data_IF_460872099694
#
_entry.id   IF_460872099694
#
_cell.length_a   1.000
_cell.length_b   1.000
_cell.length_c   1.000
_cell.angle_alpha   90.00
_cell.angle_beta   90.00
_cell.angle_gamma   90.00
#
_symmetry.space_group_name_H-M   'P 1'
#
loop_
_entity.id
_entity.type
_entity.pdbx_description
1 polymer ?
#
# COMPACT_ATOMS: atom_id res chain seq x y z
N UNK A 1 13.60 -44.71 44.57
CA UNK A 1 14.91 -45.10 43.40
C UNK A 1 14.07 -45.45 41.93
N UNK A 2 13.41 -45.34 41.22
CA UNK A 2 13.95 -43.78 40.35
C UNK A 2 12.23 -43.79 40.49
N UNK A 3 11.98 -41.82 40.43
CA UNK A 3 10.86 -41.52 39.35
C UNK A 3 11.05 -40.99 38.52
N UNK A 4 10.45 -41.75 37.82
CA UNK A 4 10.33 -41.17 35.93
C UNK A 4 9.58 -39.78 35.43
N UNK A 5 10.56 -38.75 35.72
CA UNK A 5 10.01 -37.15 35.88
C UNK A 5 10.04 -37.00 34.01
N UNK A 6 9.25 -37.58 33.35
CA UNK A 6 9.39 -36.60 31.86
C UNK A 6 9.78 -35.15 31.81
N UNK A 7 10.69 -34.49 30.66
CA UNK A 7 11.29 -33.40 30.69
C UNK A 7 9.99 -32.34 30.04
N UNK A 8 9.59 -31.42 31.18
CA UNK A 8 8.18 -30.20 30.68
C UNK A 8 8.53 -29.86 29.28
N UNK A 9 7.78 -29.27 28.37
CA UNK A 9 8.02 -29.13 27.13
C UNK A 9 8.59 -27.85 27.07
N UNK A 10 9.59 -27.09 26.35
CA UNK A 10 10.44 -26.09 26.26
C UNK A 10 9.25 -25.16 26.02
N UNK A 11 9.33 -24.44 26.97
CA UNK A 11 8.54 -23.04 26.35
C UNK A 11 9.24 -22.23 25.81
N UNK A 12 8.59 -22.11 23.70
CA UNK A 12 9.85 -21.53 23.26
C UNK A 12 9.68 -20.35 23.60
N UNK A 13 10.19 -19.27 23.85
CA UNK A 13 10.55 -17.85 23.97
C UNK A 13 10.63 -17.49 22.39
N UNK A 14 9.17 -16.97 22.16
CA UNK A 14 8.67 -16.08 21.13
C UNK A 14 9.03 -15.17 21.38
N UNK A 15 10.39 -14.57 21.36
CA UNK A 15 10.87 -12.96 20.57
C UNK A 15 10.40 -12.61 19.71
N UNK A 16 9.08 -12.63 19.42
CA UNK A 16 8.46 -11.91 18.06
C UNK A 16 7.68 -10.93 18.71
N UNK A 17 8.26 -9.48 18.72
CA UNK A 17 8.08 -8.17 19.31
C UNK A 17 6.12 -8.12 18.59
N UNK A 18 5.50 -8.26 19.55
CA UNK A 18 3.73 -8.22 19.25
C UNK A 18 3.99 -6.34 18.98
N UNK A 19 3.93 -6.47 17.60
CA UNK A 19 3.51 -5.06 17.01
C UNK A 19 1.68 -5.73 16.73
N UNK A 20 1.23 -5.17 17.89
CA UNK A 20 -0.79 -4.91 17.65
C UNK A 20 -0.70 -4.24 16.32
N UNK A 21 -1.21 -5.41 15.21
CA UNK A 21 -1.62 -4.78 14.02
C UNK A 21 -2.51 -3.22 13.82
N UNK A 22 -3.24 -3.10 14.53
CA UNK A 22 -4.05 -1.90 14.77
C UNK A 22 -2.94 -0.77 14.86
N UNK A 23 -1.69 -0.78 15.16
CA UNK A 23 -0.63 -0.14 15.76
C UNK A 23 0.28 0.62 14.38
N UNK A 24 0.04 -0.62 13.47
CA UNK A 24 1.26 -0.85 11.75
C UNK A 24 0.18 0.65 11.31
N UNK A 25 1.71 1.10 11.25
CA UNK A 25 1.25 2.80 10.10
C UNK A 25 2.02 2.27 8.67
N UNK A 26 1.01 2.23 7.58
CA UNK A 26 1.49 2.32 6.24
C UNK A 26 1.27 3.60 5.55
N UNK A 27 2.06 3.74 4.23
CA UNK A 27 2.77 4.87 4.05
C UNK A 27 1.21 5.42 3.26
N UNK A 28 -0.02 6.09 3.03
CA UNK A 28 -1.03 6.47 2.76
C UNK A 28 -0.79 7.49 1.57
N UNK A 29 -1.21 7.56 0.26
CA UNK A 29 -1.47 6.37 -0.57
C UNK A 29 -0.84 5.05 -0.58
N UNK A 30 -1.57 4.04 -0.78
CA UNK A 30 -0.71 2.85 -0.33
C UNK A 30 0.20 2.48 -1.40
N UNK A 31 1.24 2.36 -1.09
CA UNK A 31 2.86 2.77 -2.13
C UNK A 31 3.68 0.78 -1.95
N UNK A 32 3.90 0.59 -2.79
CA UNK A 32 4.86 -0.50 -3.00
C UNK A 32 6.42 -0.09 -2.96
N UNK A 33 7.11 -0.79 -2.14
CA UNK A 33 8.69 -0.65 -2.43
C UNK A 33 9.46 -2.20 -3.62
N UNK A 34 9.81 -1.52 -4.75
CA UNK A 34 10.83 -2.61 -4.85
C UNK A 34 12.13 -2.52 -5.35
N UNK A 35 13.03 -3.27 -5.29
CA UNK A 35 14.41 -3.17 -5.05
C UNK A 35 14.96 -4.45 -6.02
N UNK A 36 15.90 -4.20 -6.53
CA UNK A 36 16.79 -4.66 -7.51
C UNK A 36 16.43 -5.03 -8.79
N UNK A 37 15.46 -3.93 -9.31
CA UNK A 37 15.03 -3.99 -10.52
C UNK A 37 15.93 -3.81 -11.42
N UNK A 38 15.90 -4.58 -12.41
CA UNK A 38 16.95 -4.93 -13.65
C UNK A 38 16.77 -3.14 -14.98
N UNK A 39 18.00 -2.47 -15.09
CA UNK A 39 17.37 -1.62 -15.91
C UNK A 39 16.80 -1.50 -16.78
N UNK A 40 16.86 -3.14 -17.93
CA UNK A 40 16.64 -2.83 -19.25
C UNK A 40 15.09 -3.16 -18.54
N UNK A 41 14.52 -3.75 -17.60
CA UNK A 41 13.30 -4.30 -17.12
C UNK A 41 12.35 -2.78 -17.24
N UNK A 42 13.06 -1.96 -17.17
CA UNK A 42 11.58 -0.43 -17.38
C UNK A 42 11.80 -0.26 -18.81
N UNK A 43 11.83 -0.50 -19.48
CA UNK A 43 11.45 -0.09 -21.03
C UNK A 43 11.91 1.23 -21.61
N UNK A 44 13.13 1.52 -21.01
CA UNK A 44 13.47 2.61 -21.30
C UNK A 44 12.84 3.66 -20.83
N UNK A 45 13.94 5.03 -20.18
CA UNK A 45 13.47 6.01 -19.00
C UNK A 45 13.38 7.28 -20.47
N UNK A 46 12.75 7.39 -21.27
CA UNK A 46 12.57 8.28 -21.51
C UNK A 46 11.15 9.45 -21.48
N UNK A 47 11.46 10.68 -21.11
CA UNK A 47 10.09 11.31 -20.87
C UNK A 47 9.14 11.26 -19.70
N UNK A 48 9.86 10.62 -18.55
CA UNK A 48 9.30 10.99 -17.60
C UNK A 48 8.33 9.58 -16.58
N UNK A 49 7.96 8.69 -17.44
CA UNK A 49 7.03 7.59 -17.53
C UNK A 49 7.85 6.32 -18.14
N UNK A 50 7.21 4.99 -17.45
CA UNK A 50 7.48 3.87 -18.28
C UNK A 50 6.72 3.53 -19.67
N UNK A 51 7.61 3.48 -20.51
CA UNK A 51 7.06 3.13 -21.84
C UNK A 51 5.87 1.98 -21.65
N UNK A 52 5.16 1.95 -22.46
CA UNK A 52 4.37 0.40 -22.58
C UNK A 52 5.23 -0.29 -22.89
N UNK A 53 4.49 -1.83 -22.38
CA UNK A 53 5.71 -3.15 -22.54
C UNK A 53 6.94 -3.03 -22.35
N UNK A 54 6.94 -2.40 -21.26
CA UNK A 54 8.08 -2.78 -20.16
C UNK A 54 7.99 -3.52 -19.37
N UNK A 55 8.63 -4.61 -19.21
CA UNK A 55 9.04 -6.16 -18.79
C UNK A 55 7.80 -6.13 -17.17
N UNK A 56 8.63 -5.07 -16.72
CA UNK A 56 8.66 -5.07 -14.75
C UNK A 56 7.16 -4.49 -14.97
N UNK A 57 6.48 -3.23 -16.17
CA UNK A 57 5.29 -3.06 -16.00
C UNK A 57 4.05 -4.21 -16.27
N UNK A 58 4.20 -5.01 -17.03
CA UNK A 58 3.88 -6.41 -17.46
C UNK A 58 3.63 -7.35 -16.53
N UNK A 59 4.91 -7.82 -15.47
CA UNK A 59 4.74 -8.18 -14.55
C UNK A 59 3.97 -8.03 -13.20
N UNK A 60 3.43 -6.78 -13.06
CA UNK A 60 3.00 -6.28 -12.24
C UNK A 60 1.61 -5.77 -12.44
N UNK A 61 1.21 -6.03 -13.64
CA UNK A 61 -0.12 -5.68 -14.07
C UNK A 61 -1.16 -6.43 -13.17
N UNK A 62 -1.00 -7.10 -12.87
CA UNK A 62 -1.91 -8.80 -12.03
C UNK A 62 -2.23 -8.12 -10.96
N UNK A 63 -1.28 -7.26 -10.43
CA UNK A 63 -1.74 -6.59 -9.01
C UNK A 63 -2.45 -5.41 -9.48
N UNK A 64 -3.05 -4.57 -10.79
CA UNK A 64 -3.51 -3.51 -10.92
C UNK A 64 -3.13 -2.16 -10.50
N UNK A 65 -1.51 -2.25 -10.39
CA UNK A 65 -1.00 -0.89 -9.97
C UNK A 65 -1.61 0.47 -10.78
N UNK A 66 -1.77 1.85 -9.86
CA UNK A 66 -2.08 2.45 -10.73
C UNK A 66 -0.78 3.32 -11.61
N UNK A 67 0.65 3.21 -10.84
CA UNK A 67 1.42 3.69 -11.90
C UNK A 67 2.55 2.78 -10.59
N UNK A 68 3.76 2.98 -11.70
CA UNK A 68 5.26 2.25 -11.38
C UNK A 68 6.01 3.35 -11.73
N UNK A 69 6.63 4.07 -10.71
CA UNK A 69 7.75 5.17 -10.42
C UNK A 69 9.35 4.72 -10.53
N UNK A 70 10.26 4.68 -11.41
CA UNK A 70 11.35 4.33 -10.85
C UNK A 70 12.25 5.26 -10.30
N UNK A 71 13.09 4.85 -9.46
CA UNK A 71 14.00 6.04 -8.29
C UNK A 71 15.29 6.21 -9.45
N UNK A 72 15.66 7.47 -9.53
CA UNK A 72 17.25 8.19 -10.05
C UNK A 72 17.79 8.47 -8.70
N UNK A 73 18.95 9.23 -9.30
CA UNK A 73 20.12 9.50 -8.55
C UNK A 73 19.82 11.03 -9.21
N UNK A 74 20.85 11.65 -8.57
CA UNK A 74 20.38 13.29 -8.85
C UNK A 74 20.83 13.41 -10.67
N UNK A 75 21.67 12.36 -11.23
CA UNK A 75 22.12 12.95 -12.82
C UNK A 75 20.81 11.85 -13.46
N UNK A 76 20.00 11.28 -12.84
CA UNK A 76 18.75 10.44 -13.51
C UNK A 76 19.69 9.21 -14.19
N UNK A 77 20.47 8.22 -13.28
CA UNK A 77 21.22 7.26 -13.66
C UNK A 77 19.86 6.38 -12.57
N UNK A 78 19.52 4.99 -13.32
CA UNK A 78 18.85 4.19 -12.59
C UNK A 78 19.53 3.53 -11.19
N UNK A 79 18.72 3.26 -10.21
CA UNK A 79 18.90 2.71 -8.89
C UNK A 79 18.80 1.73 -8.48
N UNK A 80 18.38 1.20 -8.86
CA UNK A 80 17.45 -0.22 -9.11
C UNK A 80 16.22 -0.40 -8.13
N UNK A 81 15.62 0.94 -7.57
CA UNK A 81 14.33 0.57 -7.20
C UNK A 81 12.90 1.05 -7.77
N UNK A 82 12.29 1.12 -7.67
CA UNK A 82 10.91 1.48 -8.44
C UNK A 82 9.97 1.43 -6.82
N UNK A 83 8.55 2.30 -7.04
CA UNK A 83 7.73 2.68 -5.94
C UNK A 83 6.61 2.19 -6.97
N UNK A 84 5.71 1.31 -6.42
CA UNK A 84 4.38 1.07 -7.14
C UNK A 84 2.97 1.92 -6.38
N UNK A 85 2.17 2.47 -7.07
CA UNK A 85 1.21 3.09 -6.44
C UNK A 85 0.29 2.38 -6.92
N UNK A 86 -0.41 2.02 -5.82
CA UNK A 86 -1.99 0.93 -5.87
C UNK A 86 -2.89 2.37 -5.55
N UNK A 87 -2.96 3.61 -5.40
CA UNK A 87 -4.19 4.56 -5.04
C UNK A 87 -4.58 4.43 -3.44
N UNK A 88 -5.23 5.56 -3.29
CA UNK A 88 -5.60 6.01 -2.15
C UNK A 88 -6.62 5.49 -1.50
N UNK A 89 -7.69 4.45 -2.18
CA UNK A 89 -8.77 4.12 -1.70
C UNK A 89 -8.74 3.21 -1.02
N UNK A 90 -9.48 2.61 -0.01
CA UNK A 90 -9.53 1.78 1.03
C UNK A 90 -9.40 0.11 0.20
N UNK A 91 -10.50 0.17 -1.12
CA UNK A 91 -10.46 -0.82 -1.89
C UNK A 91 -9.10 -0.93 -2.37
N UNK A 92 -8.23 -0.52 -2.82
CA UNK A 92 -7.11 -0.56 -3.06
C UNK A 92 -5.71 -1.29 -2.28
N UNK A 93 -6.16 -1.75 -0.67
CA UNK A 93 -5.54 -2.34 0.12
C UNK A 93 -5.28 -3.62 0.04
N UNK A 94 -6.15 -3.90 -0.64
CA UNK A 94 -6.31 -5.54 -0.70
C UNK A 94 -5.34 -5.75 -2.43
N UNK A 95 -4.95 -5.26 -3.33
CA UNK A 95 -4.46 -5.00 -4.27
C UNK A 95 -2.62 -4.97 -3.57
N UNK A 96 -2.28 -4.19 -3.09
CA UNK A 96 -1.60 -3.80 -1.91
C UNK A 96 -0.49 -5.37 -1.34
N UNK A 97 -1.73 -5.58 -0.52
CA UNK A 97 -1.33 -6.54 0.24
C UNK A 97 -1.13 -7.90 -0.66
N UNK A 98 -1.66 -8.03 -1.89
CA UNK A 98 -1.80 -9.34 -2.65
C UNK A 98 -0.44 -9.31 -3.60
N UNK A 99 0.12 -7.78 -3.92
CA UNK A 99 1.74 -7.65 -4.33
C UNK A 99 2.50 -7.94 -3.24
N UNK A 100 2.32 -7.67 -2.02
CA UNK A 100 3.64 -7.74 -1.17
C UNK A 100 3.43 -9.90 -0.89
N UNK A 101 2.38 -10.00 -0.40
CA UNK A 101 2.10 -11.42 -0.87
C UNK A 101 2.85 -12.58 -1.82
N UNK A 102 2.81 -12.16 -2.47
CA UNK A 102 3.50 -12.52 -4.14
C UNK A 102 4.81 -12.54 -3.93
N UNK A 103 5.68 -11.52 -3.18
CA UNK A 103 7.03 -11.62 -3.05
C UNK A 103 7.50 -12.30 -1.67
N UNK A 104 6.66 -11.95 -0.85
CA UNK A 104 6.81 -12.85 0.61
C UNK A 104 6.95 -14.57 0.21
N UNK A 105 5.38 -14.92 -0.67
CA UNK A 105 5.65 -16.44 -0.79
C UNK A 105 7.11 -16.54 -1.73
N UNK A 106 7.55 -16.25 -1.90
CA UNK A 106 9.07 -16.68 -3.01
C UNK A 106 9.55 -16.09 -2.00
N UNK A 107 9.88 -15.93 -0.92
CA UNK A 107 11.39 -15.17 -0.10
C UNK A 107 11.87 -13.92 -0.61
N UNK A 108 11.08 -13.63 -1.00
CA UNK A 108 11.48 -11.99 -1.97
C UNK A 108 10.80 -10.72 -1.24
N UNK A 109 10.21 -11.00 -0.03
CA UNK A 109 9.50 -9.48 0.90
C UNK A 109 10.63 -8.89 1.29
N UNK A 110 10.31 -8.26 2.20
CA UNK A 110 11.17 -7.53 2.62
C UNK A 110 12.06 -8.47 3.94
N UNK A 111 11.59 -8.94 4.49
CA UNK A 111 12.63 -9.84 5.64
C UNK A 111 13.54 -10.79 4.53
N UNK A 112 12.98 -11.43 3.34
CA UNK A 112 13.86 -11.79 2.24
C UNK A 112 15.13 -10.90 2.32
N UNK A 113 14.74 -9.40 1.32
CA UNK A 113 15.79 -8.26 1.50
C UNK A 113 16.82 -8.30 2.58
N UNK A 114 16.65 -8.18 3.66
CA UNK A 114 16.98 -7.99 5.14
C UNK A 114 18.23 -9.33 5.31
N UNK A 115 17.58 -10.39 5.01
CA UNK A 115 18.31 -11.46 5.32
C UNK A 115 19.61 -11.86 4.04
N UNK A 116 19.45 -11.63 3.10
CA UNK A 116 20.54 -11.21 2.44
C UNK A 116 21.55 -10.62 2.19
N UNK A 117 22.46 -11.75 2.78
CA UNK A 117 23.85 -10.73 3.25
C UNK A 117 24.79 -11.07 1.92
N UNK A 118 24.31 -11.49 0.77
CA UNK A 118 25.23 -11.57 -0.99
C UNK A 118 24.72 -10.91 -1.56
N UNK A 119 25.52 -10.39 -2.88
CA UNK A 119 24.53 -9.62 -3.52
C UNK A 119 23.69 -10.69 -4.63
N UNK A 120 22.08 -9.90 -4.44
CA UNK A 120 21.25 -10.24 -4.83
C UNK A 120 21.60 -10.75 -6.58
N UNK A 121 20.88 -11.65 -7.43
CA UNK A 121 20.96 -12.12 -8.16
C UNK A 121 20.44 -11.29 -9.51
N UNK A 122 21.13 -10.89 -10.83
CA UNK A 122 20.31 -10.70 -11.95
C UNK A 122 18.80 -10.98 -12.17
N UNK A 123 17.79 -10.10 -12.07
CA UNK A 123 16.29 -10.42 -11.74
C UNK A 123 15.60 -10.94 -10.60
N UNK A 124 16.59 -10.87 -9.61
CA UNK A 124 15.46 -11.12 -8.29
C UNK A 124 15.37 -10.12 -7.83
N UNK A 125 13.90 -9.74 -8.34
CA UNK A 125 12.97 -8.68 -7.72
C UNK A 125 12.86 -9.10 -6.47
N UNK A 126 12.53 -7.77 -5.28
CA UNK A 126 12.35 -7.84 -3.84
C UNK A 126 11.09 -6.75 -3.66
N UNK A 127 10.19 -7.30 -3.18
CA UNK A 127 9.14 -5.98 -3.37
C UNK A 127 8.19 -6.08 -1.44
N UNK A 128 7.55 -5.14 -1.14
CA UNK A 128 6.67 -5.19 -0.52
C UNK A 128 6.04 -4.29 0.07
N UNK A 129 4.76 -4.10 0.94
CA UNK A 129 4.30 -2.82 1.23
C UNK A 129 4.87 -1.52 2.05
N UNK A 130 5.11 -0.43 1.32
CA UNK A 130 5.63 0.01 2.31
C UNK A 130 5.37 0.99 3.61
N UNK A 131 5.67 0.40 4.61
CA UNK A 131 5.67 1.21 6.01
C UNK A 131 6.04 1.91 6.79
N UNK A 132 5.64 2.13 8.23
CA UNK A 132 6.42 3.40 8.61
C UNK A 132 8.01 3.73 8.54
N UNK A 133 8.59 2.41 8.42
CA UNK A 133 10.05 2.16 8.77
C UNK A 133 10.66 2.33 7.30
N UNK A 134 9.76 2.17 6.31
CA UNK A 134 10.57 2.13 4.80
C UNK A 134 10.51 3.81 4.62
N UNK A 135 9.39 4.16 5.50
CA UNK A 135 8.90 5.90 5.13
C UNK A 135 10.06 7.14 6.24
N UNK A 136 9.92 6.21 7.14
CA UNK A 136 11.50 7.11 8.04
C UNK A 136 12.87 6.73 7.80
N UNK A 137 13.30 5.80 6.51
CA UNK A 137 14.32 5.59 6.05
C UNK A 137 15.19 6.59 5.13
N UNK A 138 16.54 6.29 5.60
CA UNK A 138 17.22 7.39 4.61
C UNK A 138 17.32 7.25 2.94
N UNK A 139 17.84 8.34 2.17
CA UNK A 139 17.78 8.32 0.96
C UNK A 139 16.27 8.08 0.25
N UNK A 140 16.83 7.74 -1.21
CA UNK A 140 15.88 8.05 -2.00
C UNK A 140 14.54 6.81 -1.83
N UNK A 141 14.30 5.95 -1.25
CA UNK A 141 12.70 5.30 -0.70
C UNK A 141 11.85 6.39 0.24
N UNK A 142 12.87 6.40 1.46
CA UNK A 142 12.44 7.16 2.20
C UNK A 142 12.22 8.30 2.18
N UNK A 143 12.58 9.34 1.16
CA UNK A 143 12.66 10.31 0.49
C UNK A 143 11.01 10.84 -0.44
N UNK A 144 11.20 9.87 -1.47
CA UNK A 144 9.91 9.50 -2.05
C UNK A 144 8.59 9.38 -1.36
N UNK A 145 8.99 8.40 -0.02
CA UNK A 145 7.69 8.19 0.21
C UNK A 145 7.01 9.87 1.04
N UNK A 146 8.32 10.47 2.04
CA UNK A 146 8.23 11.29 2.78
C UNK A 146 7.07 12.69 1.83
N UNK A 147 7.86 12.50 0.62
CA UNK A 147 7.17 13.45 -0.39
C UNK A 147 6.17 13.49 -0.90
N UNK A 148 5.52 11.91 -1.00
CA UNK A 148 4.34 11.66 -2.13
C UNK A 148 3.24 11.45 -0.85
N UNK A 149 3.67 10.58 0.40
CA UNK A 149 2.54 9.75 1.41
C UNK A 149 2.86 10.41 2.35
N UNK A 150 2.30 10.45 3.77
CA UNK A 150 1.86 9.94 4.99
C UNK A 150 1.51 8.85 6.10
N UNK A 151 2.07 8.76 6.98
CA UNK A 151 1.29 7.58 8.00
C UNK A 151 -0.14 7.88 8.55
N UNK A 152 -0.11 6.32 8.09
CA UNK A 152 -2.03 6.13 8.59
C UNK A 152 -2.26 4.65 9.09
N UNK A 153 -2.45 4.55 9.96
CA UNK A 153 -3.37 3.26 10.61
C UNK A 153 -4.39 2.72 9.69
N UNK A 154 -4.63 1.52 9.54
CA UNK A 154 -5.80 1.22 9.34
C UNK A 154 -6.93 1.41 9.92
N UNK A 155 -7.16 1.57 11.39
CA UNK A 155 -8.22 2.14 11.80
C UNK A 155 -8.41 3.40 11.89
N UNK A 156 -7.68 4.60 11.57
CA UNK A 156 -7.39 5.73 10.67
C UNK A 156 -8.50 6.02 9.32
N UNK A 157 -7.80 5.27 8.82
CA UNK A 157 -8.41 4.92 7.62
C UNK A 157 -10.30 4.59 7.48
N UNK A 158 -10.57 3.14 8.08
CA UNK A 158 -11.70 3.16 8.27
C UNK A 158 -12.42 3.88 8.64
N UNK A 159 -12.40 4.68 10.00
CA UNK A 159 -13.14 5.61 10.35
C UNK A 159 -13.03 7.20 9.43
N UNK A 160 -12.04 7.39 9.00
CA UNK A 160 -12.37 8.22 7.66
C UNK A 160 -13.43 8.03 6.36
N UNK A 161 -13.39 7.01 6.06
CA UNK A 161 -14.61 5.96 5.11
C UNK A 161 -15.99 6.08 5.64
N UNK A 162 -15.94 5.94 7.03
CA UNK A 162 -17.06 5.76 7.89
C UNK A 162 -17.93 7.17 7.40
N UNK A 163 -17.01 8.23 7.90
CA UNK A 163 -17.52 9.29 8.28
C UNK A 163 -17.51 10.21 6.82
N UNK A 164 -16.97 9.25 5.60
CA UNK A 164 -17.86 9.65 3.99
C UNK A 164 -18.77 9.25 3.72
N UNK A 165 -19.18 7.96 4.24
CA UNK A 165 -20.06 7.27 4.36
C UNK A 165 -21.58 8.19 4.63
N UNK A 166 -21.58 8.46 5.75
CA UNK A 166 -22.40 9.05 6.82
C UNK A 166 -22.56 10.34 5.97
N UNK A 167 -21.69 11.45 5.72
CA UNK A 167 -21.68 12.60 4.74
C UNK A 167 -22.75 12.26 4.00
N UNK A 168 -22.46 11.18 2.95
CA UNK A 168 -23.35 10.90 1.71
C UNK A 168 -25.07 10.71 2.16
N UNK A 169 -24.86 9.91 2.90
CA UNK A 169 -25.91 9.28 3.31
C UNK A 169 -26.94 10.38 3.66
N UNK A 170 -26.51 11.34 4.67
CA UNK A 170 -27.31 12.88 4.74
C UNK A 170 -27.32 13.62 3.87
N UNK A 171 -26.16 13.66 2.68
CA UNK A 171 -26.61 14.83 1.61
C UNK A 171 -27.69 13.73 0.61
N UNK A 172 -27.60 12.67 0.69
CA UNK A 172 -29.14 12.35 -0.01
C UNK A 172 -30.52 12.50 0.55
N UNK A 173 -30.59 12.35 1.80
CA UNK A 173 -31.80 12.20 2.89
C UNK A 173 -32.23 14.17 2.71
N UNK A 174 -30.96 14.99 2.44
CA UNK A 174 -31.27 15.88 2.50
C UNK A 174 -32.03 16.16 0.88
N UNK A 175 -31.62 15.81 0.23
CA UNK A 175 -31.85 15.72 -1.36
C UNK A 175 -33.29 15.35 -1.75
N UNK A 176 -33.70 14.65 -0.70
CA UNK A 176 -34.94 14.01 -1.41
C UNK A 176 -36.33 14.44 -0.07
N UNK A 177 -35.42 15.08 0.80
CA UNK A 177 -36.47 15.99 1.55
C UNK A 177 -36.73 17.57 0.81
N UNK A 178 -36.09 17.99 0.07
CA UNK A 178 -36.09 19.16 -0.91
C UNK A 178 -36.80 18.90 -1.67
N UNK A 179 -36.62 17.34 -2.47
CA UNK A 179 -37.90 16.59 -3.82
C UNK A 179 -39.04 17.44 -3.18
N UNK A 180 -39.27 16.39 -1.97
CA UNK A 180 -40.67 16.16 -1.52
C UNK A 180 -41.37 17.19 -1.50
N UNK A 181 -40.84 18.44 -0.58
CA UNK A 181 -41.22 19.51 -0.36
C UNK A 181 -41.53 20.42 -1.41
N UNK A 182 -40.55 20.15 -2.61
CA UNK A 182 -41.05 21.13 -3.89
C UNK A 182 -41.94 20.65 -4.55
N UNK A 183 -43.26 19.42 -4.11
CA UNK A 183 -43.69 18.56 -4.91
C UNK A 183 -45.57 19.02 -4.17
N UNK A 184 -45.05 19.72 -3.13
CA UNK A 184 -46.65 19.89 -2.51
C UNK A 184 -47.03 21.62 -3.41
N UNK A 185 -48.23 21.00 -3.92
CA UNK A 185 -49.09 21.91 -4.44
C UNK A 185 -49.54 23.11 -3.51
N UNK A 186 -48.96 24.65 -4.58
CA UNK A 186 -49.40 25.73 -3.85
C UNK A 186 -50.59 25.66 -3.96
N UNK A 187 -51.76 25.87 -2.87
CA UNK A 187 -53.05 25.86 -2.62
C UNK A 187 -53.91 26.93 -3.02
N UNK A 188 -54.31 26.58 -4.38
CA UNK A 188 -55.22 28.01 -5.23
C UNK A 188 -56.41 28.24 -4.13
N UNK A 189 -55.91 29.68 -3.75
CA UNK A 189 -56.83 30.29 -2.74
C UNK A 189 -58.43 30.56 -4.02
N UNK A 190 -58.97 29.43 -3.78
CA UNK A 190 -60.33 30.12 -4.31
C UNK A 190 -61.67 31.21 -3.23
N UNK A 191 -61.39 32.30 -3.63
CA UNK A 191 -62.17 33.46 -2.85
C UNK A 191 -63.52 32.96 -3.28
N UNK A 192 -64.74 33.05 -2.41
CA UNK A 192 -66.12 33.04 -2.33
C UNK A 192 -66.50 34.27 -1.82
#
# INVERSE_FOLDING_TARGET
MDSDEAPEPERIHATGAGSNVGDEQFVWPWMGVLLNVPTEWMGGWKDGGMRRGGILKERLLRFCPHMVIPLGDQFGHHTGIAIVLFGQDYACLGKALDFENHFEAQGRGKRGWEAHTFRPLPGEIFGWVALADDWRTAGLTGEFLRSHGGLKTIAQLESKMQSEMQKLALLLSTRKNISSRNRMPQGTLSLK
#
